data_IF_816073393449
#
_entry.id   IF_816073393449
#
_cell.length_a   1.000
_cell.length_b   1.000
_cell.length_c   1.000
_cell.angle_alpha   90.00
_cell.angle_beta   90.00
_cell.angle_gamma   90.00
#
_symmetry.space_group_name_H-M   'P 1'
#
loop_
_entity.id
_entity.type
_entity.pdbx_description
1 polymer ?
#
# COMPACT_ATOMS: atom_id res chain seq x y z
N UNK A 1 -29.97 7.69 -23.93
CA UNK A 1 -28.59 6.62 -24.19
C UNK A 1 -27.65 7.56 -23.34
N UNK A 2 -27.01 6.87 -22.40
CA UNK A 2 -26.07 7.53 -20.98
C UNK A 2 -24.62 7.15 -21.97
N UNK A 3 -23.88 8.06 -21.88
CA UNK A 3 -22.28 8.21 -22.68
C UNK A 3 -21.81 7.68 -21.41
N UNK A 4 -20.16 6.99 -22.21
CA UNK A 4 -19.49 6.95 -21.03
C UNK A 4 -19.24 5.80 -20.39
N UNK A 5 -18.60 4.41 -20.48
CA UNK A 5 -17.13 4.27 -21.58
C UNK A 5 -16.36 4.70 -20.58
N UNK A 6 -15.61 3.96 -19.58
CA UNK A 6 -14.01 3.79 -19.21
C UNK A 6 -13.46 4.57 -18.76
N UNK A 7 -13.79 5.29 -17.41
CA UNK A 7 -13.06 5.94 -16.40
C UNK A 7 -13.31 5.27 -15.15
N UNK A 8 -12.75 4.77 -14.00
CA UNK A 8 -11.60 5.11 -13.74
C UNK A 8 -11.49 4.40 -12.18
N UNK A 9 -11.22 2.98 -11.77
CA UNK A 9 -10.26 2.65 -11.14
C UNK A 9 -10.15 2.62 -9.12
N UNK A 10 -10.70 4.09 -8.53
CA UNK A 10 -10.78 4.24 -7.33
C UNK A 10 -12.05 3.96 -6.78
N UNK A 11 -12.98 4.25 -7.22
CA UNK A 11 -14.66 4.55 -6.70
C UNK A 11 -14.92 3.47 -5.52
N UNK A 12 -14.13 2.36 -5.68
CA UNK A 12 -15.00 1.10 -5.14
C UNK A 12 -14.43 0.69 -4.33
N UNK A 13 -13.04 0.77 -3.81
CA UNK A 13 -12.41 0.66 -2.61
C UNK A 13 -13.45 1.71 -1.03
N UNK A 14 -13.96 2.87 -1.59
CA UNK A 14 -14.62 3.61 -0.62
C UNK A 14 -15.85 3.37 -0.71
N UNK A 15 -16.36 1.97 -0.61
CA UNK A 15 -17.47 1.41 -0.55
C UNK A 15 -17.80 0.68 0.51
N UNK A 16 -18.86 0.62 1.53
CA UNK A 16 -19.32 -0.27 2.62
C UNK A 16 -18.36 0.25 3.74
N UNK A 17 -18.11 -0.51 4.59
CA UNK A 17 -17.06 -0.40 6.29
C UNK A 17 -15.71 -0.17 5.76
N UNK A 18 -15.08 -0.33 4.40
CA UNK A 18 -13.82 0.02 4.34
C UNK A 18 -13.46 1.75 4.24
N UNK A 19 -14.29 2.63 4.52
CA UNK A 19 -14.14 3.84 4.33
C UNK A 19 -13.66 4.29 5.59
N UNK A 20 -12.30 4.31 4.94
CA UNK A 20 -11.44 5.09 6.38
C UNK A 20 -11.26 6.21 5.66
N UNK A 21 -11.95 7.43 6.18
CA UNK A 21 -11.56 8.77 5.92
C UNK A 21 -9.89 9.23 5.90
N UNK A 22 -9.15 9.87 4.50
CA UNK A 22 -8.33 9.96 4.15
C UNK A 22 -6.86 9.41 3.97
N UNK A 23 -7.28 7.82 4.17
CA UNK A 23 -6.52 6.92 4.26
C UNK A 23 -6.20 6.51 2.77
N UNK A 24 -7.27 7.26 1.90
CA UNK A 24 -6.62 7.17 0.30
C UNK A 24 -5.52 8.56 -0.02
N UNK A 25 -4.76 9.02 0.88
CA UNK A 25 -4.53 10.39 0.96
C UNK A 25 -2.70 10.04 0.29
N UNK A 26 -2.64 10.38 -0.87
CA UNK A 26 -0.83 10.67 -1.20
C UNK A 26 -0.06 10.39 0.10
N UNK A 27 -0.14 11.05 1.24
CA UNK A 27 0.75 11.52 1.82
C UNK A 27 0.83 9.91 2.57
N UNK A 28 -0.41 9.45 3.10
CA UNK A 28 -0.66 8.25 4.26
C UNK A 28 -0.32 7.04 3.51
N UNK A 29 -0.36 6.86 2.28
CA UNK A 29 0.18 5.99 1.26
C UNK A 29 1.48 5.56 0.97
N UNK A 30 2.16 6.90 0.60
CA UNK A 30 3.55 6.85 0.81
C UNK A 30 4.58 6.52 1.88
N UNK A 31 3.46 6.53 3.41
CA UNK A 31 3.85 6.23 4.72
C UNK A 31 4.33 4.79 5.13
N UNK A 32 2.68 4.18 4.70
CA UNK A 32 2.79 3.20 4.70
C UNK A 32 3.23 2.00 4.00
N UNK A 33 3.14 2.73 2.73
CA UNK A 33 4.02 1.66 1.65
C UNK A 33 5.72 1.88 2.32
N UNK A 34 6.62 3.01 2.80
CA UNK A 34 7.67 3.18 3.60
C UNK A 34 7.88 2.08 4.51
N UNK A 35 7.09 1.96 5.62
CA UNK A 35 7.01 1.15 6.11
C UNK A 35 7.12 -0.29 6.51
N UNK A 36 6.00 -0.20 5.40
CA UNK A 36 5.96 -1.85 5.19
C UNK A 36 7.17 -2.80 4.44
N UNK A 37 7.51 -1.84 3.17
CA UNK A 37 8.49 -2.41 2.51
C UNK A 37 9.72 -2.26 3.07
N UNK A 38 10.36 -1.20 4.35
CA UNK A 38 11.50 -0.98 4.90
C UNK A 38 11.23 -1.73 6.14
N UNK A 39 10.32 -2.65 6.42
CA UNK A 39 10.00 -3.68 7.86
C UNK A 39 10.48 -4.61 6.52
N UNK A 40 10.14 -5.39 5.73
CA UNK A 40 10.54 -6.56 5.02
C UNK A 40 12.28 -6.67 4.31
N UNK A 41 12.23 -5.17 3.99
CA UNK A 41 13.99 -4.77 3.45
C UNK A 41 14.60 -5.19 4.64
N UNK A 42 14.23 -4.99 6.13
CA UNK A 42 14.87 -4.93 7.61
C UNK A 42 15.10 -6.52 7.95
N UNK A 43 13.95 -7.30 7.59
CA UNK A 43 13.91 -8.56 7.99
C UNK A 43 14.67 -9.13 6.86
N UNK A 44 14.66 -8.95 6.09
CA UNK A 44 15.61 -10.03 4.60
C UNK A 44 16.89 -10.03 5.08
N UNK A 45 17.45 -8.49 5.30
CA UNK A 45 19.15 -7.85 5.76
C UNK A 45 19.69 -9.02 6.93
N UNK A 46 18.53 -8.92 8.13
CA UNK A 46 18.91 -9.12 9.01
C UNK A 46 18.75 -10.66 9.20
N UNK A 47 18.16 -11.55 8.02
CA UNK A 47 17.66 -13.36 7.92
C UNK A 47 19.62 -13.40 6.99
N UNK A 48 19.59 -12.47 6.33
CA UNK A 48 20.61 -13.18 5.44
C UNK A 48 22.30 -12.87 6.28
N UNK A 49 22.37 -11.51 6.65
CA UNK A 49 23.12 -11.40 8.27
C UNK A 49 23.37 -12.50 9.16
N UNK A 50 22.66 -13.40 9.77
CA UNK A 50 22.22 -14.14 10.72
C UNK A 50 22.86 -15.34 9.89
N UNK A 51 21.74 -15.51 9.21
CA UNK A 51 22.25 -17.04 7.99
C UNK A 51 23.47 -17.23 7.52
N UNK A 52 24.53 -16.05 7.19
CA UNK A 52 25.13 -16.16 6.18
C UNK A 52 26.55 -15.33 6.46
N UNK A 53 26.27 -14.27 7.70
CA UNK A 53 27.54 -13.48 8.18
C UNK A 53 28.26 -14.40 9.48
N UNK A 54 29.10 -15.38 8.83
CA UNK A 54 30.23 -15.86 9.82
C UNK A 54 30.86 -15.16 9.91
#
# INVERSE_FOLDING_TARGET
MNAGGFTSSMSDLNRGIMKFDGADSPKVVIVSTVLLLGAIAALIFWALRVAYAV
#
